data_IF_573509705242
#
_entry.id   IF_573509705242
#
_cell.length_a   1.000
_cell.length_b   1.000
_cell.length_c   1.000
_cell.angle_alpha   90.00
_cell.angle_beta   90.00
_cell.angle_gamma   90.00
#
_symmetry.space_group_name_H-M   'P 1'
#
loop_
_entity.id
_entity.type
_entity.pdbx_description
1 polymer ?
#
# COMPACT_ATOMS: atom_id res chain seq x y z
N UNK A 1 -12.39 13.51 -20.11
CA UNK A 1 -11.94 11.99 -20.31
C UNK A 1 -12.38 10.99 -19.40
N UNK A 2 -12.46 10.17 -20.01
CA UNK A 2 -13.03 8.84 -18.80
C UNK A 2 -12.24 7.80 -17.99
N UNK A 3 -12.50 7.12 -17.09
CA UNK A 3 -11.68 6.23 -16.41
C UNK A 3 -11.40 5.33 -17.44
N UNK A 4 -9.80 5.63 -17.63
CA UNK A 4 -8.92 4.98 -18.80
C UNK A 4 -8.33 3.20 -17.79
N UNK A 5 -8.53 3.53 -16.82
CA UNK A 5 -7.55 2.28 -15.88
C UNK A 5 -8.91 1.71 -15.29
N UNK A 6 -8.49 0.32 -15.17
CA UNK A 6 -9.75 -0.90 -14.94
C UNK A 6 -9.23 -1.83 -14.76
N UNK A 7 -9.32 -2.18 -13.19
CA UNK A 7 -8.59 -3.38 -12.15
C UNK A 7 -9.45 -4.32 -11.29
N UNK A 8 -8.99 -5.16 -11.39
CA UNK A 8 -10.19 -6.00 -10.79
C UNK A 8 -9.54 -6.11 -9.09
N UNK A 9 -10.83 -6.07 -8.39
CA UNK A 9 -10.57 -5.73 -6.93
C UNK A 9 -9.51 -6.88 -6.34
N UNK A 10 -9.20 -7.57 -6.51
CA UNK A 10 -8.38 -8.47 -5.77
C UNK A 10 -6.82 -7.80 -6.81
N UNK A 11 -6.71 -8.00 -7.52
CA UNK A 11 -5.39 -7.11 -7.92
C UNK A 11 -5.30 -5.96 -7.61
N UNK A 12 -6.06 -5.23 -7.48
CA UNK A 12 -6.38 -3.50 -6.51
C UNK A 12 -5.58 -4.10 -5.17
N UNK A 13 -6.22 -4.84 -4.34
CA UNK A 13 -6.22 -4.54 -2.66
C UNK A 13 -4.80 -5.10 -2.72
N UNK A 14 -4.48 -6.57 -4.10
CA UNK A 14 -3.03 -7.01 -3.94
C UNK A 14 -1.87 -6.42 -3.78
N UNK A 15 -1.92 -4.71 -4.83
CA UNK A 15 -1.00 -3.75 -4.94
C UNK A 15 -0.82 -3.06 -3.97
N UNK A 16 -2.27 -2.36 -3.47
CA UNK A 16 -2.48 -1.29 -2.90
C UNK A 16 -2.59 -1.47 -1.16
N UNK A 17 -3.20 -2.34 -0.77
CA UNK A 17 -2.68 -2.87 0.70
C UNK A 17 -1.72 -2.26 1.77
N UNK A 18 -0.61 -2.21 0.94
CA UNK A 18 0.57 -1.72 1.44
C UNK A 18 -0.05 -0.12 1.99
N UNK A 19 -0.19 0.84 1.31
CA UNK A 19 -0.77 2.06 1.59
C UNK A 19 -1.98 2.26 2.81
N UNK A 20 -2.36 1.61 3.29
CA UNK A 20 -3.07 1.50 4.92
C UNK A 20 -2.10 0.81 5.83
N UNK A 21 -2.21 1.83 7.09
CA UNK A 21 -1.54 0.71 8.19
C UNK A 21 -1.99 0.05 8.97
N UNK A 22 -3.55 -0.17 8.52
CA UNK A 22 -4.00 -1.98 9.08
C UNK A 22 -4.00 -3.24 8.50
N UNK A 23 -3.98 -3.62 9.15
CA UNK A 23 -4.06 -5.42 8.52
C UNK A 23 -5.23 -5.47 8.24
N UNK A 24 -6.45 -4.74 8.91
CA UNK A 24 -7.66 -5.28 8.82
C UNK A 24 -8.21 -4.91 7.57
N UNK A 25 -7.56 -4.57 6.62
CA UNK A 25 -8.04 -4.69 5.09
C UNK A 25 -8.14 -6.01 4.23
N UNK A 26 -7.04 -6.94 4.85
CA UNK A 26 -7.00 -8.45 4.19
C UNK A 26 -8.19 -9.18 4.75
N UNK A 27 -9.12 -8.61 5.79
CA UNK A 27 -10.36 -9.53 6.36
C UNK A 27 -11.31 -9.35 5.54
N UNK A 28 -11.67 -7.82 5.00
CA UNK A 28 -12.91 -7.41 4.53
C UNK A 28 -12.90 -7.20 2.95
N UNK A 29 -14.69 -7.89 2.72
CA UNK A 29 -14.96 -8.08 1.37
C UNK A 29 -14.10 -7.13 0.88
N UNK A 30 -14.27 -7.57 -0.42
CA UNK A 30 -13.23 -6.68 -1.48
C UNK A 30 -13.39 -5.64 -2.02
N UNK A 31 -14.79 -5.33 -2.26
CA UNK A 31 -15.45 -3.97 -1.95
C UNK A 31 -15.20 -2.95 -1.70
N UNK A 32 -15.13 -3.74 0.34
CA UNK A 32 -15.19 -2.86 1.31
C UNK A 32 -13.25 -2.11 1.12
N UNK A 33 -13.14 -3.40 1.51
CA UNK A 33 -10.98 -3.16 1.61
C UNK A 33 -10.76 -2.20 0.10
N UNK A 34 -11.45 -2.31 -1.08
CA UNK A 34 -10.74 -0.90 -2.01
C UNK A 34 -11.45 0.40 -1.69
N UNK A 35 -12.84 0.25 -1.44
CA UNK A 35 -12.91 1.58 -0.31
C UNK A 35 -12.20 2.02 0.52
N UNK A 36 -11.74 1.11 1.19
CA UNK A 36 -10.98 1.56 2.92
C UNK A 36 -9.18 2.44 2.27
N UNK A 37 -9.36 1.20 0.87
CA UNK A 37 -7.51 2.02 0.39
C UNK A 37 -8.20 3.15 -0.20
N UNK A 38 -8.85 3.79 -0.45
CA UNK A 38 -9.34 4.55 -1.62
C UNK A 38 -9.46 5.64 -0.36
N UNK A 39 -10.21 5.88 0.54
CA UNK A 39 -10.13 6.53 1.86
C UNK A 39 -9.37 7.23 2.11
N UNK A 40 -8.19 5.84 2.66
CA UNK A 40 -6.58 6.30 3.02
C UNK A 40 -5.97 7.30 2.15
N UNK A 41 -5.96 7.12 1.04
CA UNK A 41 -5.44 8.19 -0.07
C UNK A 41 -5.93 9.42 -0.26
N UNK A 42 -7.38 9.83 0.50
CA UNK A 42 -8.17 10.60 -0.15
C UNK A 42 -8.57 10.74 -1.43
N UNK A 43 -9.14 9.43 -2.11
CA UNK A 43 -9.60 9.48 -3.38
C UNK A 43 -10.95 10.78 -3.12
N UNK A 44 -10.89 11.18 -4.25
CA UNK A 44 -12.21 12.20 -4.84
C UNK A 44 -12.88 11.15 -5.67
N UNK A 45 -14.09 11.50 -5.09
CA UNK A 45 -15.24 10.66 -6.36
C UNK A 45 -15.38 10.92 -7.38
N UNK A 46 -14.95 11.96 -7.83
CA UNK A 46 -14.54 12.18 -9.54
C UNK A 46 -13.59 11.11 -9.90
N UNK A 47 -12.48 10.87 -9.82
CA UNK A 47 -11.14 10.34 -9.87
C UNK A 47 -11.51 8.79 -9.95
N UNK A 48 -12.69 8.35 -9.29
CA UNK A 48 -12.82 6.17 -9.27
C UNK A 48 -14.08 6.68 -9.31
N UNK A 49 -14.34 4.85 -9.73
CA UNK A 49 -15.73 4.41 -9.37
C UNK A 49 -15.43 3.37 -9.30
N UNK A 50 -16.45 2.70 -8.00
CA UNK A 50 -16.65 1.27 -7.93
C UNK A 50 -17.73 0.17 -9.03
N UNK A 51 -16.98 -0.95 -9.75
CA UNK A 51 -17.91 -1.19 -10.47
C UNK A 51 -18.57 -2.92 -9.67
N UNK A 52 -18.58 -3.53 -10.42
CA UNK A 52 -19.14 -5.03 -9.55
C UNK A 52 -18.09 -5.82 -8.95
N UNK A 53 -16.76 -5.99 -10.14
CA UNK A 53 -15.71 -6.81 -9.49
C UNK A 53 -14.46 -5.85 -10.10
N UNK A 54 -14.60 -4.96 -10.33
CA UNK A 54 -13.66 -3.75 -10.77
C UNK A 54 -13.43 -2.57 -10.30
N UNK A 55 -12.37 -1.63 -10.01
CA UNK A 55 -12.30 -0.41 -9.62
C UNK A 55 -12.16 -0.03 -11.27
N UNK A 56 -12.37 1.91 -11.10
CA UNK A 56 -12.25 2.33 -12.38
C UNK A 56 -11.64 3.53 -11.38
N UNK A 57 -10.51 4.03 -12.89
CA UNK A 57 -10.14 5.24 -12.25
C UNK A 57 -9.44 6.12 -13.10
N UNK A 58 -8.92 7.29 -12.71
CA UNK A 58 -8.33 7.72 -13.84
C UNK A 58 -6.70 8.07 -13.44
N UNK A 59 -6.25 8.32 -14.49
CA UNK A 59 -4.66 8.18 -14.32
C UNK A 59 -4.04 9.10 -12.87
N UNK A 60 -4.51 10.29 -12.89
CA UNK A 60 -4.26 11.36 -11.74
C UNK A 60 -4.69 10.44 -10.30
N UNK A 61 -4.81 9.45 -10.25
CA UNK A 61 -5.52 8.63 -8.99
C UNK A 61 -4.42 7.48 -9.34
N UNK A 62 -4.42 6.62 -10.12
CA UNK A 62 -3.39 6.04 -10.06
C UNK A 62 -1.98 6.23 -9.78
N UNK A 63 -1.63 7.60 -10.30
CA UNK A 63 0.10 8.02 -9.86
C UNK A 63 0.29 8.26 -8.30
N UNK A 64 -0.63 8.89 -7.94
CA UNK A 64 -1.10 8.99 -6.72
C UNK A 64 -0.95 7.59 -5.92
N UNK A 65 -1.81 6.50 -6.07
CA UNK A 65 -1.47 5.34 -5.09
C UNK A 65 -0.07 5.30 -5.64
N UNK A 66 0.64 4.41 -6.75
CA UNK A 66 1.83 4.12 -7.00
C UNK A 66 2.70 4.99 -5.60
N UNK A 67 2.40 6.22 -6.02
CA UNK A 67 3.76 7.16 -5.45
C UNK A 67 3.61 7.19 -4.44
N UNK A 68 2.39 6.76 -3.19
CA UNK A 68 2.58 6.30 -2.06
C UNK A 68 2.73 4.52 -1.43
N UNK A 69 2.41 3.99 -2.27
CA UNK A 69 3.19 2.72 -2.36
C UNK A 69 4.50 2.62 -2.85
N UNK A 70 4.82 3.67 -3.54
CA UNK A 70 6.32 3.52 -3.67
C UNK A 70 7.45 4.54 -1.61
N UNK A 71 6.76 5.11 -1.55
CA UNK A 71 7.10 5.64 -0.58
C UNK A 71 6.83 4.79 1.23
N UNK A 72 5.77 4.19 0.98
CA UNK A 72 5.80 2.93 2.08
C UNK A 72 7.05 1.89 1.76
N UNK A 73 6.94 1.05 0.57
CA UNK A 73 8.45 0.46 0.37
C UNK A 73 9.71 0.73 0.97
N UNK A 74 9.71 2.00 0.19
CA UNK A 74 10.82 2.55 0.89
C UNK A 74 11.09 2.66 2.50
N UNK A 75 10.35 3.03 3.32
CA UNK A 75 10.00 3.52 4.70
C UNK A 75 10.45 1.86 5.13
N UNK A 76 9.62 0.50 4.67
CA UNK A 76 9.62 -0.33 5.02
C UNK A 76 11.29 -0.97 5.27
N UNK A 77 11.85 -1.10 3.80
CA UNK A 77 13.18 -1.03 3.44
C UNK A 77 14.48 -0.51 4.46
N UNK A 78 13.92 1.12 4.87
CA UNK A 78 15.15 1.29 5.44
C UNK A 78 14.97 0.94 6.89
N UNK A 79 14.02 0.81 7.49
CA UNK A 79 13.70 0.48 8.74
C UNK A 79 14.41 -1.13 8.67
N UNK A 80 14.11 -1.84 8.19
CA UNK A 80 14.82 -3.51 8.16
C UNK A 80 16.15 -3.19 7.93
N UNK A 81 16.81 -2.29 7.29
CA UNK A 81 18.59 -2.00 7.22
C UNK A 81 18.72 -1.74 8.93
N UNK A 82 18.14 -0.80 9.48
CA UNK A 82 18.49 -0.37 10.94
C UNK A 82 18.77 -1.07 11.55
N UNK A 83 17.39 -2.29 11.67
CA UNK A 83 17.06 -3.63 12.64
C UNK A 83 18.56 -4.36 12.10
N UNK A 84 18.76 -4.64 10.94
CA UNK A 84 19.86 -5.74 10.33
C UNK A 84 21.27 -5.28 11.09
N UNK A 85 21.68 -4.09 10.86
CA UNK A 85 22.93 -3.55 11.59
C UNK A 85 22.56 -3.10 12.85
N UNK A 86 21.82 -2.92 13.75
CA UNK A 86 21.93 -2.82 14.95
C UNK A 86 22.37 -4.40 15.74
N UNK A 87 21.35 -5.47 15.26
CA UNK A 87 21.69 -6.69 15.67
C UNK A 87 23.13 -7.14 15.45
N UNK A 88 23.82 -6.73 14.48
CA UNK A 88 25.47 -6.98 14.57
C UNK A 88 26.43 -6.34 14.87
N UNK A 89 26.12 -5.19 15.33
CA UNK A 89 27.05 -4.30 16.39
C UNK A 89 26.83 -5.08 17.98
N UNK A 90 25.92 -6.01 18.47
CA UNK A 90 25.87 -5.81 19.59
C UNK A 90 26.22 -7.86 20.15
N UNK A 91 26.50 -8.32 19.22
CA UNK A 91 27.40 -10.11 19.14
C UNK A 91 28.52 -9.52 19.31
N UNK A 92 29.61 -8.35 19.17
CA UNK A 92 30.63 -8.30 19.25
C UNK A 92 31.58 -7.63 20.71
N UNK A 93 30.47 -7.62 21.39
CA UNK A 93 31.20 -6.96 23.20
C UNK A 93 31.48 -8.40 24.24
N UNK A 94 31.82 -9.74 23.43
CA UNK A 94 31.69 -10.86 24.99
C UNK A 94 32.78 -11.37 24.76
N UNK A 95 33.75 -11.02 24.13
CA UNK A 95 35.25 -11.96 24.34
C UNK A 95 36.68 -11.33 24.39
N UNK A 96 36.59 -10.80 25.37
CA UNK A 96 37.75 -9.92 26.30
C UNK A 96 37.59 -10.25 28.20
N UNK A 97 37.88 -11.59 27.88
CA UNK A 97 37.58 -12.41 29.67
C UNK A 97 39.46 -12.79 29.66
#
# INVERSE_FOLDING_TARGET
MGYTIRILYKDFISRYMICVNSSDVAFLKEKEAVVTILKEVNASKEHCQCGKTKEFMKTELENKLESRREKKLMNNNINNNNYKNNNKNNNNSNNNK
#
